data_IF_952383962218
#
_entry.id   IF_952383962218
#
_cell.length_a   1.000
_cell.length_b   1.000
_cell.length_c   1.000
_cell.angle_alpha   90.00
_cell.angle_beta   90.00
_cell.angle_gamma   90.00
#
_symmetry.space_group_name_H-M   'P 1'
#
loop_
_entity.id
_entity.type
_entity.pdbx_description
1 polymer ?
#
# COMPACT_ATOMS: atom_id res chain seq x y z
N UNK A 1 -8.73 37.72 26.47
CA UNK A 1 -7.25 37.05 25.89
C UNK A 1 -6.77 38.51 24.37
N UNK A 2 -5.98 38.84 24.72
CA UNK A 2 -5.45 40.41 24.77
C UNK A 2 -4.51 40.09 22.95
N UNK A 3 -4.84 40.48 22.22
CA UNK A 3 -5.18 40.30 20.40
C UNK A 3 -3.74 40.50 20.37
N UNK A 4 -3.22 41.44 20.48
CA UNK A 4 -1.97 41.88 20.84
C UNK A 4 -0.99 40.32 21.01
N UNK A 5 -1.14 39.63 22.12
CA UNK A 5 -0.60 38.59 22.75
C UNK A 5 -0.42 37.81 21.66
N UNK A 6 -1.55 37.17 20.93
CA UNK A 6 -1.58 36.41 19.79
C UNK A 6 -1.12 36.58 18.31
N UNK A 7 -1.18 37.80 18.20
CA UNK A 7 -0.37 38.34 17.04
C UNK A 7 1.37 38.25 17.18
N UNK A 8 1.79 37.81 18.42
CA UNK A 8 3.04 38.45 18.64
C UNK A 8 3.58 36.47 18.92
N UNK A 9 2.57 34.97 19.06
CA UNK A 9 3.04 34.40 19.38
C UNK A 9 2.98 33.66 17.76
N UNK A 10 1.90 34.08 16.92
CA UNK A 10 1.89 33.72 15.94
C UNK A 10 3.49 34.47 14.57
N UNK A 11 3.85 35.45 15.13
CA UNK A 11 4.71 36.06 14.66
C UNK A 11 6.08 34.90 14.77
N UNK A 12 6.37 34.49 16.24
CA UNK A 12 7.15 33.91 16.50
C UNK A 12 7.16 32.31 15.70
N UNK A 13 6.01 31.51 15.66
CA UNK A 13 5.51 30.52 15.19
C UNK A 13 5.84 30.25 13.80
N UNK A 14 5.43 31.64 13.36
CA UNK A 14 5.46 31.28 11.21
C UNK A 14 7.81 31.30 11.60
N UNK A 15 8.39 32.25 12.34
CA UNK A 15 9.60 32.31 12.37
C UNK A 15 10.28 30.69 12.74
N UNK A 16 9.82 29.95 13.62
CA UNK A 16 9.93 28.84 13.96
C UNK A 16 10.08 27.77 12.12
N UNK A 17 8.73 27.42 11.86
CA UNK A 17 8.49 27.21 10.83
C UNK A 17 9.47 27.60 9.43
N UNK A 18 9.81 28.77 9.64
CA UNK A 18 11.12 29.52 8.58
C UNK A 18 12.66 28.18 8.49
N UNK A 19 12.64 28.47 10.26
CA UNK A 19 13.75 27.86 10.78
C UNK A 19 14.00 26.58 10.26
N UNK A 20 12.85 25.70 10.10
CA UNK A 20 12.72 24.10 10.73
C UNK A 20 12.89 24.10 9.42
N UNK A 21 12.20 24.57 7.80
CA UNK A 21 12.13 24.16 7.08
C UNK A 21 13.65 24.50 5.92
N UNK A 22 14.34 25.52 6.77
CA UNK A 22 15.73 25.42 6.60
C UNK A 22 16.33 24.18 6.75
N UNK A 23 16.38 23.98 7.71
CA UNK A 23 17.37 22.90 8.49
C UNK A 23 17.01 21.23 7.77
N UNK A 24 15.20 21.19 7.35
CA UNK A 24 14.83 19.85 6.88
C UNK A 24 15.98 19.91 5.15
N UNK A 25 15.51 21.29 4.38
CA UNK A 25 16.68 21.04 3.47
C UNK A 25 18.00 21.22 3.32
N UNK A 26 18.53 21.80 4.61
CA UNK A 26 20.29 21.15 4.69
C UNK A 26 20.50 19.25 5.10
N UNK A 27 19.61 18.93 5.77
CA UNK A 27 19.56 16.97 5.64
C UNK A 27 18.87 16.42 4.43
N UNK A 28 18.45 16.93 3.56
CA UNK A 28 17.96 16.41 2.44
C UNK A 28 19.25 16.76 1.42
N UNK A 29 20.02 17.60 1.64
CA UNK A 29 21.07 18.04 0.58
C UNK A 29 22.58 17.10 0.87
N UNK A 30 22.40 16.86 2.50
CA UNK A 30 23.35 16.01 3.43
C UNK A 30 23.07 14.48 3.06
N UNK A 31 21.74 14.24 2.55
CA UNK A 31 21.50 12.83 2.47
C UNK A 31 22.40 12.82 0.79
N UNK A 32 23.21 11.15 1.37
CA UNK A 32 24.11 10.52 0.07
C UNK A 32 23.03 9.89 -0.84
N UNK A 33 23.22 10.74 -1.96
CA UNK A 33 22.45 10.32 -3.45
C UNK A 33 22.50 8.51 -3.44
N UNK A 34 21.43 7.96 -3.00
CA UNK A 34 21.43 6.38 -2.75
C UNK A 34 21.34 6.54 -5.01
N UNK A 35 22.09 5.89 -4.98
CA UNK A 35 22.09 5.80 -6.65
C UNK A 35 20.28 5.42 -7.47
N UNK A 36 19.88 5.86 -8.04
CA UNK A 36 18.32 5.01 -8.31
C UNK A 36 18.73 4.02 -8.93
N UNK A 37 18.11 3.17 -7.77
CA UNK A 37 17.72 1.57 -8.22
C UNK A 37 17.07 1.44 -9.32
N UNK A 38 17.27 1.21 -10.65
CA UNK A 38 16.74 0.84 -12.04
C UNK A 38 15.82 -0.40 -10.80
N UNK A 39 14.57 -0.24 -11.21
CA UNK A 39 13.66 -1.28 -10.96
C UNK A 39 13.97 -2.12 -11.98
N UNK A 40 14.36 -3.45 -11.48
CA UNK A 40 14.37 -4.39 -12.81
C UNK A 40 13.14 -4.88 -13.16
N UNK A 41 12.85 -4.73 -14.29
CA UNK A 41 12.18 -4.80 -15.66
C UNK A 41 11.50 -6.69 -15.01
N UNK A 42 10.21 -5.93 -15.12
CA UNK A 42 9.20 -7.38 -14.62
C UNK A 42 9.21 -8.32 -15.75
N UNK A 43 10.02 -8.44 -16.42
CA UNK A 43 10.12 -9.19 -17.88
C UNK A 43 11.08 -10.36 -17.88
N UNK A 44 12.26 -10.25 -16.45
CA UNK A 44 13.17 -10.86 -16.97
C UNK A 44 13.38 -12.56 -16.05
N UNK A 45 11.99 -12.51 -15.40
CA UNK A 45 12.14 -13.93 -14.24
C UNK A 45 11.53 -14.57 -14.89
N UNK A 46 10.99 -14.95 -15.91
CA UNK A 46 9.95 -16.09 -16.86
C UNK A 46 10.97 -16.76 -17.57
N UNK A 47 12.14 -16.81 -17.31
CA UNK A 47 13.10 -18.20 -18.65
C UNK A 47 14.08 -18.47 -18.25
N UNK A 48 14.50 -18.57 -16.63
CA UNK A 48 14.81 -19.23 -16.26
C UNK A 48 14.59 -20.61 -15.92
N UNK A 49 14.80 -21.17 -16.66
CA UNK A 49 15.10 -22.70 -16.28
C UNK A 49 15.71 -23.17 -15.18
N UNK A 50 14.40 -23.23 -14.22
CA UNK A 50 14.82 -23.90 -12.92
C UNK A 50 15.59 -24.99 -12.20
N UNK A 51 16.07 -26.11 -13.16
CA UNK A 51 16.49 -27.54 -12.96
C UNK A 51 17.78 -27.63 -13.09
N UNK A 52 19.05 -27.14 -13.33
CA UNK A 52 20.37 -27.10 -13.30
C UNK A 52 21.22 -26.34 -12.68
N UNK A 53 20.62 -25.04 -12.80
CA UNK A 53 21.55 -24.18 -12.21
C UNK A 53 21.97 -24.00 -10.69
N UNK A 54 20.65 -24.33 -9.63
CA UNK A 54 20.82 -23.50 -8.52
C UNK A 54 21.14 -24.07 -7.08
N UNK A 55 22.12 -25.52 -7.48
CA UNK A 55 22.82 -26.66 -7.01
C UNK A 55 24.86 -25.64 -7.26
N UNK A 56 24.97 -25.84 -8.01
CA UNK A 56 26.24 -25.15 -8.38
C UNK A 56 26.58 -23.85 -7.61
N UNK A 57 25.77 -23.39 -8.01
CA UNK A 57 25.73 -21.48 -7.34
C UNK A 57 25.65 -21.23 -6.23
N UNK A 58 25.39 -21.84 -5.16
CA UNK A 58 24.75 -22.15 -3.82
C UNK A 58 25.98 -22.60 -2.97
N UNK A 59 27.23 -23.49 -3.28
CA UNK A 59 28.19 -24.30 -3.09
C UNK A 59 29.16 -23.10 -3.14
N UNK A 60 29.43 -22.77 -4.29
CA UNK A 60 30.25 -21.95 -4.34
C UNK A 60 30.44 -20.61 -3.97
N UNK A 61 29.32 -19.98 -3.35
CA UNK A 61 28.83 -18.93 -2.51
C UNK A 61 29.19 -19.49 -1.11
N UNK A 62 29.30 -20.71 -0.84
CA UNK A 62 29.31 -20.96 0.67
C UNK A 62 30.93 -21.25 0.82
N UNK A 63 31.49 -22.24 -0.31
CA UNK A 63 33.00 -21.87 0.08
C UNK A 63 33.70 -20.60 0.00
N UNK A 64 33.37 -19.70 -0.86
CA UNK A 64 33.52 -17.98 -0.80
C UNK A 64 33.60 -17.44 0.38
N UNK A 65 32.40 -17.47 1.10
CA UNK A 65 32.18 -16.59 2.16
C UNK A 65 32.44 -17.52 3.35
N UNK A 66 33.35 -18.62 3.42
CA UNK A 66 33.18 -19.52 4.78
C UNK A 66 32.11 -19.35 5.93
N UNK A 67 30.85 -19.27 5.09
CA UNK A 67 29.69 -19.59 5.81
C UNK A 67 29.23 -21.40 6.14
N UNK A 68 29.69 -21.32 7.47
CA UNK A 68 29.60 -23.10 7.71
C UNK A 68 28.08 -23.13 8.58
N UNK A 69 27.24 -23.19 7.48
CA UNK A 69 25.68 -23.58 7.58
C UNK A 69 25.85 -25.23 8.23
N UNK A 70 26.01 -25.03 9.98
CA UNK A 70 25.96 -26.48 9.88
C UNK A 70 24.97 -26.81 10.66
N UNK A 71 24.25 -27.49 9.97
CA UNK A 71 22.42 -27.92 10.28
C UNK A 71 21.99 -27.41 11.61
N UNK A 72 22.20 -26.87 12.22
CA UNK A 72 21.46 -26.39 13.15
C UNK A 72 20.15 -26.94 13.11
N UNK A 73 19.77 -28.24 14.03
CA UNK A 73 18.68 -29.49 14.07
C UNK A 73 17.92 -28.12 14.20
N UNK A 74 16.56 -27.84 13.09
CA UNK A 74 15.49 -27.31 13.44
C UNK A 74 14.89 -27.63 14.90
N UNK A 75 14.57 -26.32 15.87
CA UNK A 75 13.65 -27.39 17.28
C UNK A 75 13.11 -27.93 16.92
N UNK A 76 12.70 -29.35 16.83
CA UNK A 76 11.51 -30.11 17.00
C UNK A 76 10.20 -29.71 17.29
N UNK A 77 9.62 -28.87 16.08
CA UNK A 77 8.56 -28.47 16.15
C UNK A 77 7.34 -29.81 16.87
N UNK A 78 6.90 -28.79 18.15
CA UNK A 78 5.87 -29.74 18.60
C UNK A 78 4.36 -30.23 17.57
N UNK A 79 4.49 -31.17 17.47
CA UNK A 79 4.17 -32.45 16.43
C UNK A 79 3.21 -31.94 16.05
N UNK A 80 3.01 -31.49 14.81
CA UNK A 80 2.28 -30.23 13.75
C UNK A 80 0.66 -30.54 14.09
N UNK A 81 0.36 -32.21 14.47
CA UNK A 81 -1.17 -32.46 14.59
C UNK A 81 -1.70 -31.24 15.66
N UNK A 82 -1.09 -31.62 16.95
CA UNK A 82 -1.82 -31.06 17.97
C UNK A 82 -1.93 -29.35 18.44
N UNK A 83 -1.45 -28.91 17.60
CA UNK A 83 -1.70 -27.13 17.24
C UNK A 83 -2.31 -26.86 16.21
N UNK A 84 -2.44 -27.81 14.98
CA UNK A 84 -3.38 -28.07 13.91
C UNK A 84 -5.05 -28.12 14.56
N UNK A 85 -4.81 -28.73 15.29
CA UNK A 85 -6.05 -29.54 16.05
C UNK A 85 -7.17 -28.40 16.75
N UNK A 86 -5.77 -27.91 17.51
CA UNK A 86 -6.62 -27.09 18.67
C UNK A 86 -6.75 -25.64 17.60
N UNK A 87 -6.22 -24.92 16.66
CA UNK A 87 -6.78 -24.35 15.48
C UNK A 87 -8.15 -24.50 14.69
N UNK A 88 -8.17 -25.84 14.48
CA UNK A 88 -9.14 -26.32 14.01
C UNK A 88 -10.39 -26.10 14.83
N UNK A 89 -10.54 -26.47 16.13
CA UNK A 89 -11.17 -26.58 16.95
C UNK A 89 -11.62 -25.55 17.58
N UNK A 90 -10.82 -24.41 17.98
CA UNK A 90 -11.17 -23.07 17.70
C UNK A 90 -11.70 -22.47 17.07
N UNK A 91 -11.30 -22.88 16.04
CA UNK A 91 -12.40 -22.06 14.21
C UNK A 91 -13.94 -22.74 13.92
N UNK A 92 -13.93 -23.50 14.52
CA UNK A 92 -14.98 -24.76 14.59
C UNK A 92 -16.41 -23.73 15.53
N UNK A 93 -15.96 -23.18 16.28
CA UNK A 93 -16.95 -22.68 17.79
C UNK A 93 -18.06 -21.56 17.11
N UNK A 94 -19.09 -22.17 17.55
CA UNK A 94 -20.44 -21.30 17.03
C UNK A 94 -20.44 -19.65 16.85
N UNK A 95 -19.16 -19.48 18.53
CA UNK A 95 -19.17 -17.82 18.94
C UNK A 95 -18.22 -17.11 17.92
N UNK A 96 -17.05 -18.25 17.76
CA UNK A 96 -16.25 -17.60 16.58
C UNK A 96 -16.49 -16.95 15.57
N UNK A 97 -18.01 -17.40 14.76
CA UNK A 97 -18.63 -17.31 13.68
C UNK A 97 -19.22 -15.97 13.92
N UNK A 98 -19.51 -15.45 15.17
CA UNK A 98 -20.28 -14.23 15.58
C UNK A 98 -19.48 -12.96 16.28
N UNK A 99 -18.20 -13.15 16.04
CA UNK A 99 -16.30 -12.36 15.82
C UNK A 99 -16.53 -12.07 14.76
N UNK A 100 -17.67 -12.66 13.71
CA UNK A 100 -17.80 -11.63 12.41
C UNK A 100 -19.07 -11.11 12.30
N UNK A 101 -19.19 -9.96 12.45
CA UNK A 101 -20.24 -8.83 12.37
C UNK A 101 -20.57 -8.76 10.50
N UNK A 102 -22.34 -8.94 10.69
CA UNK A 102 -22.49 -8.96 9.06
C UNK A 102 -22.26 -8.31 8.60
N UNK A 103 -21.70 -8.46 7.12
CA UNK A 103 -21.29 -7.90 5.81
C UNK A 103 -22.03 -7.33 5.88
N UNK A 104 -23.85 -7.19 5.79
CA UNK A 104 -24.75 -6.12 5.33
C UNK A 104 -25.27 -5.26 6.87
N UNK A 105 -24.21 -5.36 8.17
CA UNK A 105 -24.81 -4.64 8.65
C UNK A 105 -23.45 -3.16 8.91
N UNK A 106 -22.77 -3.19 8.13
CA UNK A 106 -21.85 -1.87 8.27
C UNK A 106 -22.03 -1.12 6.66
N UNK A 107 -23.02 -0.38 7.37
CA UNK A 107 -23.34 1.37 6.09
C UNK A 107 -22.32 1.98 6.64
N UNK A 108 -21.08 2.20 5.70
CA UNK A 108 -20.34 2.94 5.59
C UNK A 108 -19.03 2.63 5.51
N UNK A 109 -18.18 2.24 3.60
CA UNK A 109 -16.78 2.31 3.46
C UNK A 109 -15.64 1.58 3.64
N UNK A 110 -16.24 0.99 4.99
CA UNK A 110 -14.89 0.13 5.85
C UNK A 110 -15.29 -1.73 6.16
N UNK A 111 -15.90 -2.11 4.71
CA UNK A 111 -16.01 -3.59 4.65
C UNK A 111 -14.68 -4.02 4.63
N UNK A 112 -13.44 -3.38 4.24
CA UNK A 112 -12.39 -4.02 3.21
C UNK A 112 -11.34 -3.57 4.72
N UNK A 113 -11.06 -3.29 5.47
CA UNK A 113 -10.31 -3.06 7.02
C UNK A 113 -10.88 -4.12 7.94
N UNK A 114 -12.21 -4.83 7.73
CA UNK A 114 -12.85 -5.38 8.25
C UNK A 114 -12.51 -7.13 8.43
N UNK A 115 -12.06 -7.05 7.07
CA UNK A 115 -11.89 -8.40 6.40
C UNK A 115 -10.73 -8.93 6.62
N UNK A 116 -9.96 -8.42 6.25
CA UNK A 116 -7.81 -8.29 6.97
C UNK A 116 -7.73 -8.40 8.24
N UNK A 117 -8.52 -7.42 8.96
CA UNK A 117 -8.32 -7.89 10.22
C UNK A 117 -9.55 -9.01 11.48
N UNK A 118 -10.12 -9.60 10.61
CA UNK A 118 -10.82 -10.72 11.40
C UNK A 118 -10.29 -11.65 11.28
N UNK A 119 -9.68 -12.69 10.15
CA UNK A 119 -8.40 -13.38 10.41
C UNK A 119 -6.88 -13.03 11.38
N UNK A 120 -6.78 -11.60 11.59
CA UNK A 120 -6.11 -11.33 12.85
C UNK A 120 -6.34 -10.92 14.12
N UNK A 121 -7.71 -10.66 14.14
CA UNK A 121 -8.34 -10.80 15.42
C UNK A 121 -8.69 -12.36 15.97
N UNK A 122 -8.78 -12.91 15.22
CA UNK A 122 -9.14 -14.60 15.35
C UNK A 122 -7.81 -15.06 16.12
N UNK A 123 -6.41 -14.73 15.57
CA UNK A 123 -5.51 -15.26 15.96
C UNK A 123 -4.94 -14.62 17.73
N UNK A 124 -5.27 -13.73 17.42
CA UNK A 124 -5.19 -12.55 18.39
C UNK A 124 -5.94 -13.22 20.08
N UNK A 125 -7.17 -13.82 19.49
CA UNK A 125 -8.38 -14.03 20.33
C UNK A 125 -7.43 -15.59 20.44
N UNK A 126 -7.10 -16.19 20.00
CA UNK A 126 -6.87 -17.90 19.90
C UNK A 126 -5.53 -17.91 20.92
N UNK A 127 -4.27 -16.50 20.52
CA UNK A 127 -3.36 -16.30 21.67
C UNK A 127 -4.05 -16.16 23.14
N UNK A 128 -4.63 -15.20 23.14
CA UNK A 128 -5.28 -15.11 24.54
C UNK A 128 -5.75 -16.23 25.34
N UNK A 129 -6.65 -17.08 24.36
CA UNK A 129 -7.47 -18.11 25.02
C UNK A 129 -6.31 -19.27 25.13
N UNK A 130 -5.86 -19.75 24.50
CA UNK A 130 -5.04 -21.00 24.62
C UNK A 130 -3.60 -20.63 25.24
N UNK A 131 -3.20 -19.71 25.28
CA UNK A 131 -1.82 -18.92 25.79
C UNK A 131 -0.39 -19.51 25.32
N UNK A 132 -0.84 -19.68 24.10
CA UNK A 132 0.22 -20.50 22.82
C UNK A 132 0.79 -19.09 21.77
N UNK A 133 1.61 -18.82 22.45
CA UNK A 133 2.15 -17.90 21.40
C UNK A 133 2.65 -18.28 19.93
N UNK A 134 2.46 -17.90 19.22
CA UNK A 134 2.32 -18.33 17.28
C UNK A 134 2.27 -17.39 16.53
N UNK A 135 3.26 -17.46 15.66
CA UNK A 135 2.72 -16.09 14.97
C UNK A 135 1.73 -16.28 13.63
N UNK A 136 1.52 -15.48 13.04
CA UNK A 136 0.44 -14.78 12.34
C UNK A 136 0.40 -15.98 11.28
N UNK A 137 1.44 -15.96 10.63
CA UNK A 137 1.71 -17.11 9.49
C UNK A 137 1.66 -17.98 9.27
N UNK A 138 1.95 -19.06 10.74
CA UNK A 138 1.52 -20.33 11.67
C UNK A 138 0.24 -20.45 12.04
N UNK A 139 -0.27 -19.78 12.22
CA UNK A 139 -1.71 -19.69 12.37
C UNK A 139 -2.46 -20.02 11.00
N UNK A 140 -2.27 -18.84 10.18
CA UNK A 140 -2.82 -18.63 8.78
C UNK A 140 -2.97 -20.24 7.82
N UNK A 141 -1.68 -20.68 8.32
CA UNK A 141 -1.15 -22.43 7.52
C UNK A 141 -2.01 -23.12 8.07
N UNK A 142 -2.90 -23.13 9.46
CA UNK A 142 -3.34 -24.38 9.97
C UNK A 142 -4.95 -23.97 9.73
N UNK A 143 -5.71 -22.64 9.28
CA UNK A 143 -6.85 -22.66 9.11
C UNK A 143 -7.74 -23.62 7.98
N UNK A 144 -8.38 -23.86 8.28
CA UNK A 144 -9.13 -25.14 7.02
C UNK A 144 -9.87 -24.64 5.87
N UNK A 145 -9.41 -25.28 4.67
CA UNK A 145 -10.63 -24.85 3.36
C UNK A 145 -11.64 -24.74 3.24
N UNK A 146 -12.02 -25.12 4.24
CA UNK A 146 -13.74 -24.76 4.69
C UNK A 146 -13.69 -23.10 4.62
N UNK A 147 -12.94 -22.71 5.71
CA UNK A 147 -12.81 -21.68 6.26
C UNK A 147 -12.23 -20.52 4.90
N UNK A 148 -13.58 -19.99 4.15
CA UNK A 148 -12.92 -19.32 2.71
C UNK A 148 -12.27 -17.37 2.71
N UNK A 149 -10.85 -18.09 2.53
CA UNK A 149 -10.27 -16.82 2.60
C UNK A 149 -10.38 -16.12 1.72
N UNK A 150 -10.85 -14.66 1.94
CA UNK A 150 -11.09 -13.56 0.69
C UNK A 150 -10.12 -13.47 -0.65
N UNK A 151 -10.74 -13.92 -1.44
CA UNK A 151 -9.89 -13.79 -2.76
C UNK A 151 -9.78 -12.45 -3.22
N UNK A 152 -9.26 -12.35 -4.00
CA UNK A 152 -8.73 -11.07 -4.73
C UNK A 152 -10.08 -10.44 -5.34
N UNK A 153 -10.89 -11.22 -5.70
CA UNK A 153 -11.87 -10.98 -6.70
C UNK A 153 -13.66 -10.53 -5.42
N UNK A 154 -12.97 -11.53 -4.49
CA UNK A 154 -14.06 -11.18 -3.05
C UNK A 154 -13.66 -9.46 -2.48
N UNK A 155 -12.31 -8.88 -2.75
CA UNK A 155 -12.54 -7.54 -2.11
C UNK A 155 -12.90 -6.40 -2.67
N UNK A 156 -13.34 -6.82 -3.86
CA UNK A 156 -13.91 -5.16 -4.86
C UNK A 156 -13.60 -4.17 -4.76
N UNK A 157 -12.16 -4.65 -4.31
CA UNK A 157 -11.24 -3.42 -4.19
C UNK A 157 -9.63 -3.67 -4.58
N UNK A 158 -8.67 -2.55 -4.70
CA UNK A 158 -7.02 -3.11 -5.12
C UNK A 158 -6.59 -3.49 -3.85
N UNK A 159 -5.94 -3.92 -3.26
CA UNK A 159 -5.17 -4.68 -1.96
C UNK A 159 -3.34 -3.80 -2.27
N UNK A 160 -3.61 -2.11 -3.52
CA UNK A 160 -2.75 -1.96 -3.12
C UNK A 160 -2.47 -0.82 -1.73
N UNK A 161 -1.17 -0.46 -1.81
CA UNK A 161 -1.22 0.33 -0.09
C UNK A 161 -2.08 1.15 -0.07
N UNK A 162 -2.57 2.22 -1.36
CA UNK A 162 -3.61 3.08 -1.09
C UNK A 162 -4.71 2.66 -1.06
N UNK A 163 -5.34 1.68 -1.25
CA UNK A 163 -6.81 1.00 -0.57
C UNK A 163 -6.61 0.14 0.57
N UNK A 164 -5.27 0.10 1.18
CA UNK A 164 -5.35 -0.99 2.65
C UNK A 164 -5.54 0.43 3.50
N UNK A 165 -4.96 1.46 3.41
CA UNK A 165 -4.93 2.78 3.53
C UNK A 165 -5.74 3.97 3.54
N UNK A 166 -6.91 3.86 4.06
CA UNK A 166 -7.90 5.11 3.81
C UNK A 166 -7.60 6.30 3.68
N UNK A 167 -6.48 6.73 4.54
CA UNK A 167 -6.07 7.88 4.85
C UNK A 167 -5.29 8.58 3.70
N UNK A 168 -4.47 7.21 2.90
CA UNK A 168 -3.72 7.48 1.44
C UNK A 168 -4.56 7.64 0.60
N UNK A 169 -5.74 6.32 0.75
CA UNK A 169 -7.12 6.74 -0.26
C UNK A 169 -7.44 8.49 -0.20
N UNK A 170 -7.95 8.70 0.91
CA UNK A 170 -8.61 10.39 0.85
C UNK A 170 -7.98 11.12 0.02
N UNK A 171 -6.36 11.04 1.20
CA UNK A 171 -5.43 12.17 0.13
C UNK A 171 -5.05 11.47 -1.28
N UNK A 172 -5.19 11.00 -1.76
CA UNK A 172 -5.35 10.73 -3.47
C UNK A 172 -6.15 11.39 -3.62
N UNK A 173 -7.56 10.97 -3.51
CA UNK A 173 -8.88 11.27 -3.80
C UNK A 173 -8.71 12.68 -3.52
N UNK A 174 -8.12 13.88 -2.26
CA UNK A 174 -8.45 15.11 -2.69
C UNK A 174 -7.32 15.74 -3.35
N UNK A 175 -5.99 14.84 -3.74
CA UNK A 175 -5.03 15.84 -4.92
C UNK A 175 -5.67 15.58 -6.33
N UNK A 176 -6.65 14.16 -6.37
CA UNK A 176 -7.25 14.15 -7.29
C UNK A 176 -8.51 14.82 -7.74
N UNK A 177 -9.34 15.38 -6.67
CA UNK A 177 -10.49 16.21 -6.75
C UNK A 177 -10.04 17.60 -7.39
N UNK A 178 -8.59 18.04 -6.47
CA UNK A 178 -8.32 19.52 -6.49
C UNK A 178 -7.63 19.67 -7.86
N UNK A 179 -6.94 18.32 -8.69
CA UNK A 179 -6.96 18.41 -9.92
C UNK A 179 -7.86 18.49 -10.94
N UNK A 180 -9.32 17.57 -10.52
CA UNK A 180 -10.21 17.74 -11.64
C UNK A 180 -10.77 19.06 -11.85
N UNK A 181 -10.60 20.03 -10.38
CA UNK A 181 -11.65 21.25 -10.08
C UNK A 181 -9.98 22.30 -11.30
N UNK A 182 -9.29 22.04 -11.21
CA UNK A 182 -8.30 22.81 -12.16
C UNK A 182 -8.58 22.31 -13.39
N UNK A 183 -9.09 21.37 -13.89
CA UNK A 183 -9.14 21.12 -14.96
C UNK A 183 -10.32 21.35 -15.70
N UNK A 184 -11.50 21.61 -14.60
CA UNK A 184 -12.98 22.16 -15.24
C UNK A 184 -12.61 23.40 -14.75
N UNK A 185 -12.34 24.14 -14.34
CA UNK A 185 -12.12 26.03 -14.34
C UNK A 185 -11.25 25.86 -15.74
N UNK A 186 -10.44 25.13 -16.19
CA UNK A 186 -9.61 25.34 -17.75
C UNK A 186 -10.63 25.37 -18.49
N UNK A 187 -10.97 24.28 -18.76
CA UNK A 187 -12.65 23.77 -19.60
C UNK A 187 -13.46 24.75 -19.72
N UNK A 188 -13.89 25.37 -18.49
CA UNK A 188 -14.93 26.81 -18.06
C UNK A 188 -14.58 27.79 -18.62
N UNK A 189 -13.45 28.29 -18.95
CA UNK A 189 -12.63 29.39 -18.80
C UNK A 189 -12.06 29.09 -20.54
N UNK A 190 -11.93 28.04 -21.03
CA UNK A 190 -11.89 28.44 -22.74
C UNK A 190 -13.29 27.93 -23.29
N UNK A 191 -13.79 29.17 -23.87
CA UNK A 191 -15.04 29.08 -24.83
C UNK A 191 -14.81 28.37 -25.60
N UNK A 192 -14.85 26.99 -25.61
CA UNK A 192 -14.35 26.13 -27.12
C UNK A 192 -15.71 25.05 -27.05
N UNK A 193 -16.31 25.44 -27.92
CA UNK A 193 -17.50 24.55 -28.50
C UNK A 193 -16.92 23.07 -28.93
N UNK A 194 -16.71 22.45 -28.22
CA UNK A 194 -16.17 21.04 -27.55
C UNK A 194 -16.49 20.13 -29.20
N UNK A 195 -17.53 20.84 -29.89
CA UNK A 195 -18.06 19.71 -31.03
C UNK A 195 -17.55 20.84 -32.61
N UNK A 196 -16.86 22.10 -32.24
CA UNK A 196 -16.02 22.58 -33.30
C UNK A 196 -15.05 22.37 -33.25
N UNK A 197 -14.33 21.73 -32.06
CA UNK A 197 -12.82 21.35 -31.71
C UNK A 197 -12.88 20.05 -32.86
N UNK A 198 -13.55 19.03 -32.55
CA UNK A 198 -13.50 17.75 -33.56
C UNK A 198 -13.76 18.13 -35.00
N UNK A 199 -13.87 19.01 -35.62
CA UNK A 199 -13.70 19.20 -37.35
C UNK A 199 -12.06 20.57 -37.15
N UNK A 200 -11.83 20.88 -36.55
CA UNK A 200 -10.13 21.45 -36.85
C UNK A 200 -8.77 20.90 -36.30
N UNK A 201 -8.61 20.19 -36.89
CA UNK A 201 -7.25 20.06 -36.22
C UNK A 201 -6.29 21.10 -36.05
N UNK A 202 -5.76 22.56 -36.57
CA UNK A 202 -5.57 23.55 -35.58
C UNK A 202 -6.22 23.41 -34.71
N UNK A 203 -7.22 23.74 -34.32
CA UNK A 203 -7.89 23.85 -32.79
C UNK A 203 -7.34 22.83 -32.02
N UNK A 204 -7.20 21.53 -32.56
CA UNK A 204 -6.97 20.21 -31.90
C UNK A 204 -5.13 20.53 -31.08
N UNK A 205 -4.54 20.72 -32.37
CA UNK A 205 -3.28 21.01 -31.73
C UNK A 205 -2.67 22.27 -31.19
N UNK A 206 -3.42 23.53 -31.33
CA UNK A 206 -3.65 24.35 -30.10
C UNK A 206 -3.90 24.36 -28.49
N UNK A 207 -5.15 23.25 -28.74
CA UNK A 207 -5.08 22.79 -27.64
C UNK A 207 -4.14 21.42 -27.01
N UNK A 208 -3.74 20.58 -27.54
CA UNK A 208 -2.52 19.96 -27.19
C UNK A 208 -1.24 20.66 -26.89
N UNK A 209 -1.25 22.03 -27.61
CA UNK A 209 0.19 22.96 -26.80
C UNK A 209 -0.30 23.12 -25.85
N UNK A 210 -1.46 23.76 -25.61
CA UNK A 210 -2.04 24.63 -24.11
C UNK A 210 -1.90 23.53 -22.88
N UNK A 211 -2.56 21.90 -23.15
CA UNK A 211 -2.28 21.13 -22.11
C UNK A 211 -0.77 20.93 -22.31
N UNK A 212 0.01 20.67 -22.85
CA UNK A 212 1.78 20.42 -22.93
C UNK A 212 2.95 21.21 -22.10
N UNK A 213 2.06 22.85 -22.62
CA UNK A 213 2.77 24.31 -21.88
C UNK A 213 2.35 23.85 -19.86
N UNK A 214 1.08 23.55 -19.55
CA UNK A 214 0.35 22.93 -18.33
C UNK A 214 1.10 21.97 -17.72
N UNK A 215 1.50 21.07 -18.89
CA UNK A 215 2.08 19.45 -17.91
C UNK A 215 3.59 19.76 -17.74
N UNK A 216 4.71 21.00 -18.33
CA UNK A 216 5.48 21.71 -17.54
C UNK A 216 5.34 22.49 -16.38
N UNK A 217 4.13 22.94 -16.12
CA UNK A 217 3.80 23.52 -14.85
C UNK A 217 3.48 22.67 -13.50
N UNK A 218 4.00 21.28 -13.36
CA UNK A 218 3.72 19.81 -12.31
C UNK A 218 2.46 19.53 -12.57
N UNK A 219 1.58 19.81 -14.08
CA UNK A 219 0.39 19.13 -13.73
C UNK A 219 0.16 17.82 -14.66
N UNK A 220 0.95 16.86 -14.43
CA UNK A 220 1.09 15.05 -14.70
C UNK A 220 -0.36 15.00 -15.32
N UNK A 221 -0.95 15.38 -16.89
CA UNK A 221 -2.08 14.88 -16.73
C UNK A 221 -1.76 13.82 -18.32
N UNK A 222 -2.14 12.34 -17.93
CA UNK A 222 -2.06 11.61 -18.82
C UNK A 222 -3.38 11.14 -19.72
N UNK A 223 -3.03 11.32 -20.36
CA UNK A 223 -4.18 10.59 -22.04
C UNK A 223 -3.79 9.32 -22.00
N UNK A 224 -5.25 8.77 -21.57
CA UNK A 224 -5.23 6.97 -22.15
C UNK A 224 -5.60 6.87 -23.59
N UNK A 225 -4.55 6.55 -24.27
CA UNK A 225 -5.04 5.88 -25.30
C UNK A 225 -5.65 5.08 -24.92
#
# INVERSE_FOLDING_TARGET
>A
MNISKLKNENAELRETVRTLTKEVEKLRASRPLTPPHDSPSKVFFDNIKKENLSRGISDQIKHKFGINLSKRSAPKEPSQSSLQTQIEDFLSRDDISKLCPDKHKQIGGHQIQYRLNHLNMLHQQFELESNIDIDYVTFTRYVPSYIQKPNHDSWRSCLCIICLNPQLKYEKMHQLKNKYSCIKAIIDSTPVDLYDLAKDDIKINAFKENLAKLSRENIVITFCE
#
